data_IF_229605699359
#
_entry.id   IF_229605699359
#
_cell.length_a   1.000
_cell.length_b   1.000
_cell.length_c   1.000
_cell.angle_alpha   90.00
_cell.angle_beta   90.00
_cell.angle_gamma   90.00
#
_symmetry.space_group_name_H-M   'P 1'
#
loop_
_entity.id
_entity.type
_entity.pdbx_description
1 polymer ?
#
# COMPACT_ATOMS: atom_id res chain seq x y z
N UNK A 1 -12.25 21.65 11.33
CA UNK A 1 -12.85 20.32 11.57
C UNK A 1 -13.21 19.60 10.18
N UNK A 2 -12.96 18.60 10.37
CA UNK A 2 -12.77 17.66 9.03
C UNK A 2 -13.67 15.89 9.30
N UNK A 3 -14.23 15.57 8.38
CA UNK A 3 -14.98 14.42 8.53
C UNK A 3 -14.64 13.50 7.38
N UNK A 4 -14.57 12.20 7.35
CA UNK A 4 -14.73 11.63 6.05
C UNK A 4 -15.38 10.09 6.69
N UNK A 5 -15.73 9.26 5.89
CA UNK A 5 -17.02 8.42 6.10
C UNK A 5 -16.70 7.25 4.84
N UNK A 6 -16.22 6.11 5.61
CA UNK A 6 -15.48 5.18 4.49
C UNK A 6 -16.50 3.82 4.42
N UNK A 7 -17.22 3.39 4.07
CA UNK A 7 -18.46 2.28 4.09
C UNK A 7 -17.81 0.81 4.28
N UNK A 8 -16.43 0.72 3.39
CA UNK A 8 -15.53 0.15 3.17
C UNK A 8 -14.81 -0.70 4.20
N UNK A 9 -14.72 -0.02 5.55
CA UNK A 9 -14.12 0.32 6.71
C UNK A 9 -12.44 -0.36 6.81
N UNK A 10 -12.72 -2.03 6.02
CA UNK A 10 -11.70 -2.98 5.94
C UNK A 10 -10.45 -2.20 4.56
N UNK A 11 -10.97 -1.79 3.37
CA UNK A 11 -10.20 -1.12 2.61
C UNK A 11 -8.76 -0.15 3.45
N UNK A 12 -9.12 0.72 4.59
CA UNK A 12 -8.39 1.17 5.20
C UNK A 12 -6.93 0.42 5.97
N UNK A 13 -8.05 -0.17 6.54
CA UNK A 13 -7.17 -1.36 7.54
C UNK A 13 -6.52 -2.06 6.48
N UNK A 14 -6.72 -2.91 5.73
CA UNK A 14 -5.96 -3.40 4.45
C UNK A 14 -4.34 -2.54 4.05
N UNK A 15 -5.10 -0.91 3.67
CA UNK A 15 -3.76 -0.10 3.24
C UNK A 15 -2.75 -0.02 4.11
N UNK A 16 -3.14 0.43 5.29
CA UNK A 16 -2.36 0.49 6.51
C UNK A 16 -1.32 -0.86 6.89
N UNK A 17 -2.00 -1.63 6.89
CA UNK A 17 -1.16 -3.39 6.66
C UNK A 17 -0.50 -3.55 6.02
N UNK A 18 -0.89 -3.03 5.03
CA UNK A 18 0.00 -3.63 3.73
C UNK A 18 1.71 -2.38 3.72
N UNK A 19 1.31 -1.15 4.55
CA UNK A 19 2.40 -0.24 4.25
C UNK A 19 3.34 -0.14 5.82
N UNK A 20 3.12 -0.14 6.91
CA UNK A 20 3.05 -0.19 8.07
C UNK A 20 4.41 -0.43 8.28
N UNK A 21 4.94 -1.58 7.62
CA UNK A 21 6.43 -2.36 7.50
C UNK A 21 7.59 -1.90 7.20
N UNK A 22 6.59 -1.02 6.30
CA UNK A 22 7.95 -0.41 5.11
C UNK A 22 8.07 1.09 6.16
N UNK A 23 6.86 1.72 6.70
CA UNK A 23 7.30 2.99 6.66
C UNK A 23 6.29 3.27 8.34
N UNK A 24 7.37 3.63 9.32
CA UNK A 24 6.87 3.77 10.65
C UNK A 24 5.87 4.70 10.80
N UNK A 25 6.45 6.23 10.54
CA UNK A 25 5.62 7.59 10.66
C UNK A 25 5.61 7.71 8.86
N UNK A 26 4.46 8.02 8.96
CA UNK A 26 3.72 8.52 7.85
C UNK A 26 2.80 10.24 8.10
N UNK A 27 2.25 11.15 6.87
CA UNK A 27 1.35 12.19 6.57
C UNK A 27 0.05 11.37 6.55
N UNK A 28 -0.90 11.10 6.66
CA UNK A 28 -1.79 11.37 6.07
C UNK A 28 -2.34 12.89 5.38
N UNK A 29 -3.11 12.92 4.62
CA UNK A 29 -3.48 14.02 3.83
C UNK A 29 -4.94 13.59 3.23
N UNK A 30 -5.52 14.74 3.80
CA UNK A 30 -7.00 14.98 3.74
C UNK A 30 -7.12 16.11 3.12
N UNK A 31 -7.44 16.24 1.84
CA UNK A 31 -7.85 17.11 0.63
C UNK A 31 -9.17 17.56 0.40
N UNK A 32 -9.66 18.47 -0.10
CA UNK A 32 -11.20 18.57 -0.92
C UNK A 32 -11.49 17.78 -1.71
N UNK A 33 -10.15 16.76 -2.51
CA UNK A 33 -10.23 15.82 -3.12
C UNK A 33 -10.26 14.32 -3.27
N UNK A 34 -9.56 14.13 -2.04
CA UNK A 34 -8.74 12.94 -1.51
C UNK A 34 -7.90 12.93 -0.47
N UNK A 35 -8.27 11.51 0.25
CA UNK A 35 -7.13 11.10 0.93
C UNK A 35 -6.12 9.93 0.83
N UNK A 36 -4.80 10.61 1.06
CA UNK A 36 -3.81 10.30 0.92
C UNK A 36 -2.67 9.94 1.59
N UNK A 37 -1.45 9.35 1.05
CA UNK A 37 -0.48 9.30 1.56
C UNK A 37 0.40 8.87 1.00
N UNK A 38 1.66 9.68 1.06
CA UNK A 38 2.95 9.68 0.35
C UNK A 38 4.23 10.07 1.85
N UNK A 39 4.96 8.47 1.30
CA UNK A 39 6.16 7.73 2.28
C UNK A 39 6.97 7.28 1.51
N UNK A 40 8.25 7.06 2.19
CA UNK A 40 9.49 6.43 1.63
C UNK A 40 10.12 6.19 2.89
N UNK A 41 10.45 4.99 2.87
CA UNK A 41 10.84 3.89 3.50
C UNK A 41 12.38 4.39 4.01
N UNK A 42 12.49 3.90 5.65
CA UNK A 42 13.65 4.36 6.13
C UNK A 42 15.24 4.25 5.26
N UNK A 43 15.13 3.55 4.29
CA UNK A 43 16.72 3.35 4.14
C UNK A 43 16.35 3.97 2.35
N UNK A 44 15.57 4.87 2.01
CA UNK A 44 15.08 5.57 0.95
C UNK A 44 15.34 4.75 -0.34
N UNK A 45 15.06 3.47 -0.27
CA UNK A 45 15.37 2.53 -1.31
C UNK A 45 13.44 2.34 -1.96
N UNK A 46 12.73 3.12 -1.59
CA UNK A 46 11.27 2.55 -2.05
C UNK A 46 10.28 3.62 -1.07
N UNK A 47 9.15 4.14 -2.22
CA UNK A 47 8.25 5.33 -1.80
C UNK A 47 6.75 4.57 -2.15
N UNK A 48 6.34 4.62 -1.44
CA UNK A 48 4.36 4.11 -1.29
C UNK A 48 3.79 5.68 -1.65
N UNK A 49 2.83 5.52 -2.36
CA UNK A 49 1.82 6.42 -2.86
C UNK A 49 0.38 5.79 -2.75
N UNK A 50 -0.46 6.21 -1.57
CA UNK A 50 -2.19 5.92 -1.43
C UNK A 50 -2.61 7.04 -2.04
N UNK A 51 -3.78 6.30 -2.66
CA UNK A 51 -4.59 7.85 -3.06
C UNK A 51 -5.93 7.01 -2.69
N UNK A 52 -7.15 7.67 -1.90
CA UNK A 52 -8.36 7.12 -2.22
C UNK A 52 -8.85 8.32 -2.88
N UNK A 53 -10.09 8.86 -3.68
CA UNK A 53 -10.26 9.83 -3.97
C UNK A 53 -11.91 10.19 -3.04
N UNK A 54 -12.03 10.68 -2.89
CA UNK A 54 -13.72 11.83 -2.16
C UNK A 54 -14.59 11.02 -2.86
N UNK A 55 -14.35 10.50 -3.78
CA UNK A 55 -15.49 9.27 -4.40
C UNK A 55 -16.18 7.81 -3.91
N UNK A 56 -14.57 7.66 -3.52
CA UNK A 56 -14.66 6.68 -2.49
C UNK A 56 -14.96 6.38 -1.52
N UNK A 57 -15.95 7.22 -0.91
CA UNK A 57 -16.46 7.48 0.48
C UNK A 57 -18.17 8.39 0.51
N UNK A 58 -18.55 7.61 1.89
CA UNK A 58 -20.20 7.95 1.54
C UNK A 58 -20.08 9.84 2.06
N UNK A 59 -19.74 10.02 2.71
CA UNK A 59 -19.58 11.47 3.03
C UNK A 59 -18.11 11.43 3.19
N UNK A 60 -17.88 13.12 2.67
CA UNK A 60 -16.73 13.15 2.41
C UNK A 60 -16.36 14.76 2.79
N UNK A 61 -15.92 15.34 3.97
CA UNK A 61 -16.38 17.21 4.55
C UNK A 61 -14.88 17.23 5.05
N UNK A 62 -13.95 18.09 3.95
CA UNK A 62 -12.63 18.52 4.31
C UNK A 62 -12.44 19.71 3.33
N UNK A 63 -12.59 20.66 3.68
CA UNK A 63 -12.39 22.25 3.28
C UNK A 63 -11.55 22.67 3.13
N UNK A 64 -10.29 22.48 4.21
CA UNK A 64 -8.94 23.10 4.39
C UNK A 64 -8.51 21.26 4.32
N UNK A 65 -7.50 21.52 3.54
CA UNK A 65 -6.14 20.53 3.48
C UNK A 65 -5.61 20.26 5.12
N UNK A 66 -5.58 18.96 5.52
CA UNK A 66 -5.42 18.71 7.06
C UNK A 66 -4.44 17.37 6.51
N UNK A 67 -3.20 17.84 7.56
CA UNK A 67 -1.72 16.61 7.58
C UNK A 67 -2.24 15.95 8.74
N UNK A 68 -2.19 14.81 9.06
CA UNK A 68 -2.66 13.91 9.96
C UNK A 68 -1.18 13.07 10.10
N UNK A 69 -0.42 13.52 11.08
CA UNK A 69 0.96 12.90 11.53
C UNK A 69 0.39 11.67 12.15
N UNK A 70 1.08 10.27 11.45
CA UNK A 70 0.27 9.04 12.40
C UNK A 70 1.61 8.57 12.32
N UNK A 71 1.80 7.38 13.75
CA UNK A 71 2.84 6.52 13.93
C UNK A 71 1.83 5.57 13.28
N UNK A 72 2.29 4.62 12.28
CA UNK A 72 1.42 3.50 11.17
C UNK A 72 0.98 2.16 12.43
N UNK A 73 2.09 1.98 13.02
CA UNK A 73 2.01 0.50 13.74
C UNK A 73 0.72 1.33 14.68
N UNK A 74 1.17 2.39 15.29
CA UNK A 74 -0.40 2.52 16.32
C UNK A 74 -1.61 2.75 15.97
N UNK A 75 -1.69 3.25 14.29
CA UNK A 75 -3.11 2.90 13.43
C UNK A 75 -3.59 1.58 13.26
N UNK A 76 -2.07 0.96 12.90
CA UNK A 76 -2.69 -0.86 12.74
C UNK A 76 -3.53 -1.33 13.77
N UNK A 77 -3.05 -0.75 15.02
CA UNK A 77 -3.38 -1.38 16.10
C UNK A 77 -4.62 -0.66 16.16
N UNK A 78 -5.21 0.13 16.30
CA UNK A 78 -6.31 0.84 16.27
C UNK A 78 -7.40 0.71 15.39
N UNK A 79 -6.62 0.29 14.17
CA UNK A 79 -7.72 -0.37 13.06
C UNK A 79 -8.41 -1.71 12.96
N UNK A 80 -7.81 -2.26 14.23
CA UNK A 80 -7.77 -4.01 14.72
C UNK A 80 -8.88 -3.83 15.60
N UNK A 81 -9.83 -2.56 15.69
CA UNK A 81 -11.29 -2.68 16.47
C UNK A 81 -11.95 -3.05 16.05
N UNK A 82 -11.80 -2.11 14.27
CA UNK A 82 -12.95 -2.16 13.22
C UNK A 82 -12.90 -3.79 12.88
N UNK A 83 -14.45 -4.28 13.18
CA UNK A 83 -14.49 -5.81 11.97
C UNK A 83 -14.74 -5.35 10.49
N UNK A 84 -14.47 -6.73 10.01
CA UNK A 84 -14.12 -6.40 8.64
C UNK A 84 -15.36 -5.83 8.13
N UNK A 85 -16.99 -5.78 8.35
CA UNK A 85 -17.95 -5.14 7.81
C UNK A 85 -18.08 -3.63 8.16
N UNK A 86 -17.05 -3.43 9.46
CA UNK A 86 -17.30 -1.83 10.05
C UNK A 86 -17.20 -0.71 8.97
N UNK A 87 -18.26 0.34 9.34
CA UNK A 87 -18.39 1.69 8.81
C UNK A 87 -16.60 2.24 9.68
N UNK A 88 -15.78 2.90 8.98
CA UNK A 88 -14.42 3.80 9.38
C UNK A 88 -15.00 5.17 9.30
N UNK A 89 -15.46 6.08 10.03
CA UNK A 89 -15.33 7.17 9.77
C UNK A 89 -13.96 8.20 10.61
N UNK A 90 -13.44 8.80 9.81
CA UNK A 90 -12.17 9.58 10.33
C UNK A 90 -12.19 10.87 10.62
N UNK A 91 -12.09 11.41 11.68
CA UNK A 91 -12.37 12.95 12.29
C UNK A 91 -11.52 13.55 13.28
N UNK A 92 -11.28 14.64 12.69
CA UNK A 92 -10.72 15.87 13.47
C UNK A 92 -10.79 17.49 13.68
N UNK A 93 -10.65 17.98 14.57
CA UNK A 93 -11.21 19.53 15.00
C UNK A 93 -10.04 20.51 14.38
N UNK A 94 -10.43 21.78 14.97
CA UNK A 94 -9.58 23.08 14.11
C UNK A 94 -7.82 22.55 14.50
N UNK A 95 -7.96 21.97 16.05
CA UNK A 95 -6.79 22.78 16.44
C UNK A 95 -5.52 21.09 16.04
N UNK A 96 -6.19 19.70 15.61
CA UNK A 96 -5.35 18.79 14.90
C UNK A 96 -4.21 18.39 16.27
N UNK A 97 -4.87 18.25 17.22
CA UNK A 97 -3.83 17.48 18.27
C UNK A 97 -4.11 16.17 18.25
N UNK A 98 -5.57 15.60 17.86
CA UNK A 98 -5.79 14.53 18.05
C UNK A 98 -6.70 14.50 16.39
N UNK A 99 -6.60 13.04 16.48
CA UNK A 99 -7.84 12.16 15.66
C UNK A 99 -8.66 11.66 15.89
N UNK A 100 -9.66 11.26 15.71
CA UNK A 100 -10.54 10.76 16.20
C UNK A 100 -10.87 8.93 15.33
N UNK A 101 -11.35 8.14 15.51
CA UNK A 101 -11.67 6.94 14.42
C UNK A 101 -12.86 6.35 15.70
N UNK A 102 -13.74 6.69 14.28
CA UNK A 102 -14.77 5.69 14.96
C UNK A 102 -15.41 4.53 13.77
N UNK A 103 -15.79 3.92 14.57
CA UNK A 103 -16.16 2.49 14.14
C UNK A 103 -17.08 1.74 14.41
N UNK A 104 -18.38 1.67 13.54
CA UNK A 104 -19.89 1.32 13.70
C UNK A 104 -19.85 0.30 12.92
N UNK A 105 -21.32 -0.45 13.26
CA UNK A 105 -21.38 -1.97 12.99
C UNK A 105 -22.80 -1.31 11.53
N UNK A 106 -22.72 -2.30 10.60
CA UNK A 106 -23.76 -1.67 9.73
C UNK A 106 -25.18 -1.61 10.12
N UNK A 107 -25.24 -2.62 11.35
CA UNK A 107 -26.45 -2.00 11.93
C UNK A 107 -26.65 -1.27 12.84
N UNK A 108 -25.76 -0.25 12.92
CA UNK A 108 -25.68 0.78 13.93
C UNK A 108 -26.09 0.51 15.35
N UNK A 109 -25.46 -1.15 15.80
CA UNK A 109 -26.16 -2.03 17.11
C UNK A 109 -24.48 -1.62 18.03
N UNK A 110 -23.60 -1.20 17.29
CA UNK A 110 -22.02 -1.34 17.94
C UNK A 110 -21.61 0.15 17.48
N UNK A 111 -20.85 0.84 18.01
CA UNK A 111 -20.38 2.07 17.73
C UNK A 111 -19.14 1.86 18.77
N UNK A 112 -18.06 2.26 18.19
CA UNK A 112 -16.34 2.13 19.02
C UNK A 112 -15.83 3.35 18.62
N UNK A 113 -15.89 4.50 19.60
CA UNK A 113 -14.65 5.64 19.34
C UNK A 113 -13.36 5.70 19.76
N UNK A 114 -12.28 6.03 19.33
CA UNK A 114 -10.67 5.97 19.73
C UNK A 114 -10.01 7.15 19.30
N UNK A 115 -9.84 7.85 19.92
CA UNK A 115 -9.04 9.69 19.82
C UNK A 115 -7.30 8.62 20.26
N UNK A 116 -6.46 9.06 19.10
CA UNK A 116 -5.64 9.23 18.85
C UNK A 116 -4.61 10.32 18.87
N UNK A 117 -3.32 10.32 19.47
CA UNK A 117 -2.28 11.80 19.60
C UNK A 117 -1.88 11.88 18.32
N UNK A 118 -1.84 12.75 17.18
CA UNK A 118 -1.25 13.01 16.26
C UNK A 118 0.16 13.97 16.53
N UNK A 119 0.85 13.63 15.38
CA UNK A 119 2.83 13.82 15.32
C UNK A 119 2.79 14.53 14.70
N UNK A 120 3.50 15.74 15.15
CA UNK A 120 4.54 16.59 14.13
C UNK A 120 5.37 15.38 13.50
N UNK A 121 5.29 15.50 12.09
CA UNK A 121 5.83 14.75 10.64
C UNK A 121 6.60 16.10 10.50
N UNK A 122 7.75 16.02 9.53
CA UNK A 122 8.16 16.57 8.76
C UNK A 122 8.15 15.71 7.27
N UNK A 123 6.99 15.27 6.83
CA UNK A 123 6.59 15.59 5.26
C UNK A 123 7.66 15.94 4.27
N UNK A 124 8.02 15.29 3.10
CA UNK A 124 8.23 16.02 1.81
C UNK A 124 7.24 15.15 1.18
N UNK A 125 7.31 16.57 0.03
CA UNK A 125 6.08 16.02 -1.23
C UNK A 125 6.93 15.51 -2.18
N UNK A 126 6.58 14.48 -2.43
CA UNK A 126 7.62 13.87 -3.82
C UNK A 126 6.53 14.13 -4.86
N UNK A 127 7.31 14.79 -5.80
CA UNK A 127 6.17 14.77 -7.12
C UNK A 127 6.94 13.15 -8.32
N UNK A 128 5.78 12.24 -8.31
CA UNK A 128 5.58 11.10 -9.29
C UNK A 128 5.41 11.69 -10.84
N UNK A 129 6.91 11.60 -11.15
CA UNK A 129 6.79 11.99 -12.91
C UNK A 129 5.80 10.85 -13.58
N UNK A 130 5.33 11.24 -14.44
CA UNK A 130 5.10 10.30 -15.52
C UNK A 130 5.75 8.98 -16.11
N UNK A 131 5.99 7.66 -16.07
CA UNK A 131 7.16 7.29 -16.51
C UNK A 131 6.64 6.35 -17.82
N UNK A 132 7.15 6.55 -19.03
CA UNK A 132 6.79 5.09 -20.17
C UNK A 132 7.31 4.06 -20.25
N UNK A 133 6.89 3.16 -19.27
CA UNK A 133 7.31 2.20 -18.89
C UNK A 133 7.80 0.97 -20.15
N UNK A 134 9.25 0.42 -19.89
CA UNK A 134 9.11 -0.58 -21.22
C UNK A 134 8.65 -1.59 -21.41
N UNK A 135 8.27 -2.31 -20.22
CA UNK A 135 7.65 -3.49 -19.55
C UNK A 135 6.57 -3.03 -18.48
N UNK A 136 5.16 -3.36 -18.73
CA UNK A 136 4.14 -3.78 -17.94
C UNK A 136 4.02 -5.16 -17.81
N UNK A 137 3.95 -5.95 -16.52
CA UNK A 137 3.16 -7.31 -16.46
C UNK A 137 2.11 -6.81 -15.34
N UNK A 138 0.80 -7.62 -15.56
CA UNK A 138 0.13 -8.14 -15.09
C UNK A 138 -0.12 -9.46 -14.61
N UNK A 139 -0.16 -9.73 -12.97
CA UNK A 139 -0.21 -10.92 -13.00
C UNK A 139 -1.53 -11.11 -11.94
N UNK A 140 -1.94 -12.20 -11.09
CA UNK A 140 -2.26 -12.33 -9.71
C UNK A 140 -1.17 -11.65 -8.54
N UNK A 141 -1.76 -11.15 -7.92
CA UNK A 141 -0.78 -11.00 -6.43
C UNK A 141 -0.62 -11.83 -5.77
N UNK A 142 -1.43 -13.04 -5.44
CA UNK A 142 -1.06 -14.41 -4.65
C UNK A 142 0.22 -15.32 -5.49
N UNK A 143 0.62 -15.04 -7.27
CA UNK A 143 1.24 -15.62 -7.54
C UNK A 143 2.54 -14.83 -7.21
N UNK A 144 2.71 -14.11 -7.32
CA UNK A 144 3.60 -12.85 -7.38
C UNK A 144 4.15 -13.04 -6.13
N UNK A 145 3.27 -12.88 -4.95
CA UNK A 145 3.52 -12.78 -3.47
C UNK A 145 4.35 -13.88 -3.51
N UNK A 146 3.62 -15.20 -3.71
CA UNK A 146 4.55 -16.57 -3.60
C UNK A 146 5.89 -16.50 -4.37
N UNK A 147 6.09 -16.11 -5.49
CA UNK A 147 7.06 -16.29 -6.22
C UNK A 147 8.54 -15.47 -5.11
N UNK A 148 7.90 -14.34 -4.72
CA UNK A 148 8.85 -13.50 -4.41
C UNK A 148 9.32 -14.04 -2.50
N UNK A 149 7.99 -14.46 -1.57
CA UNK A 149 8.53 -15.32 -0.59
C UNK A 149 9.51 -16.54 -0.74
N UNK A 150 9.32 -17.47 -1.88
CA UNK A 150 9.62 -18.35 -2.27
C UNK A 150 11.67 -18.25 -2.65
N UNK A 151 11.55 -17.41 -3.34
CA UNK A 151 12.94 -16.78 -4.07
C UNK A 151 13.76 -15.96 -2.54
N UNK A 152 12.98 -15.68 -1.57
CA UNK A 152 13.83 -14.54 -0.27
C UNK A 152 13.91 -16.17 0.38
N UNK A 153 14.12 -17.18 0.46
CA UNK A 153 14.48 -18.23 1.33
C UNK A 153 16.06 -18.48 0.64
N UNK A 154 16.14 -18.12 -0.58
CA UNK A 154 17.49 -18.33 -1.45
C UNK A 154 18.44 -17.33 -1.22
N UNK A 155 18.00 -16.35 -1.64
CA UNK A 155 18.44 -14.83 -1.72
C UNK A 155 17.69 -13.59 -0.85
N UNK A 156 18.12 -12.43 -0.74
CA UNK A 156 17.42 -11.13 -1.05
C UNK A 156 17.42 -10.19 -2.23
N UNK A 157 18.13 -10.95 -2.84
CA UNK A 157 18.14 -10.77 -4.71
C UNK A 157 17.00 -11.13 -5.29
N UNK A 158 16.31 -10.64 -6.56
CA UNK A 158 15.79 -11.27 -7.76
C UNK A 158 16.01 -10.56 -8.97
N UNK A 159 16.58 -11.09 -9.60
CA UNK A 159 16.37 -10.61 -11.30
C UNK A 159 15.13 -10.60 -11.70
N UNK A 160 14.83 -9.94 -12.44
CA UNK A 160 13.18 -9.62 -12.97
C UNK A 160 13.92 -9.80 -14.30
N UNK A 161 13.58 -10.43 -15.04
CA UNK A 161 13.60 -10.53 -16.69
C UNK A 161 12.64 -10.90 -17.63
N UNK A 162 12.23 -9.73 -18.89
CA UNK A 162 11.52 -9.93 -19.60
C UNK A 162 11.90 -10.46 -21.06
N UNK A 163 11.31 -11.33 -21.67
CA UNK A 163 11.86 -11.32 -22.79
C UNK A 163 10.25 -12.00 -23.53
N UNK A 164 10.45 -11.89 -25.04
CA UNK A 164 9.44 -12.94 -25.68
C UNK A 164 8.98 -13.79 -25.38
N UNK A 165 9.79 -14.92 -24.60
CA UNK A 165 9.50 -16.09 -23.70
C UNK A 165 8.41 -16.04 -22.51
N UNK A 166 8.78 -14.90 -21.92
CA UNK A 166 7.58 -14.40 -20.51
C UNK A 166 8.68 -13.27 -19.67
N UNK A 167 7.70 -13.52 -18.58
CA UNK A 167 8.41 -12.69 -17.46
C UNK A 167 9.43 -13.62 -16.26
N UNK A 168 10.73 -13.66 -16.24
CA UNK A 168 11.36 -14.61 -15.69
C UNK A 168 12.05 -13.97 -14.10
N UNK A 169 11.90 -14.68 -12.97
CA UNK A 169 12.24 -14.26 -11.60
C UNK A 169 13.32 -14.95 -11.59
N UNK A 170 14.06 -14.57 -11.13
CA UNK A 170 15.52 -15.63 -10.43
C UNK A 170 16.24 -15.20 -9.74
N UNK A 171 17.04 -15.80 -8.74
CA UNK A 171 17.84 -15.87 -7.87
C UNK A 171 19.13 -16.97 -8.01
N UNK A 172 19.78 -16.46 -7.16
CA UNK A 172 21.32 -18.03 -7.15
C UNK A 172 21.50 -17.45 -5.37
N UNK A 173 22.06 -18.51 -4.79
CA UNK A 173 22.48 -18.40 -3.22
C UNK A 173 23.79 -19.20 -3.92
N UNK A 174 24.45 -19.37 -1.79
CA UNK A 174 25.18 -20.67 -1.66
C UNK A 174 25.08 -21.64 -1.70
N UNK A 175 23.85 -22.22 -1.35
CA UNK A 175 23.34 -23.47 -1.29
C UNK A 175 22.67 -23.88 -2.65
N UNK A 176 21.78 -22.76 -2.91
CA UNK A 176 20.85 -22.89 -4.38
C UNK A 176 21.56 -22.82 -5.54
N UNK A 177 22.22 -22.76 -6.54
CA UNK A 177 22.91 -22.59 -7.44
C UNK A 177 22.47 -21.38 -8.61
N UNK A 178 21.19 -21.85 -8.58
CA UNK A 178 20.42 -21.08 -9.59
C UNK A 178 18.64 -21.48 -9.48
N UNK A 179 18.08 -20.50 -9.07
CA UNK A 179 16.46 -20.53 -8.92
C UNK A 179 15.85 -19.33 -10.09
N UNK A 180 15.02 -20.51 -10.85
CA UNK A 180 14.13 -19.38 -11.93
C UNK A 180 12.67 -19.84 -12.15
N UNK A 181 11.82 -18.61 -12.03
CA UNK A 181 10.30 -19.12 -12.33
C UNK A 181 9.76 -18.45 -13.74
N UNK A 182 9.62 -19.34 -14.51
CA UNK A 182 9.14 -18.22 -15.65
C UNK A 182 7.56 -18.16 -15.89
N UNK A 183 6.84 -17.14 -16.09
CA UNK A 183 5.36 -16.53 -16.01
C UNK A 183 5.05 -16.11 -17.66
N UNK A 184 4.48 -17.29 -18.01
CA UNK A 184 4.08 -16.89 -19.48
C UNK A 184 2.93 -16.43 -19.62
N UNK A 185 2.88 -15.40 -20.97
CA UNK A 185 1.65 -14.90 -20.88
C UNK A 185 0.12 -16.05 -21.84
N UNK A 186 -0.65 -16.25 -21.22
CA UNK A 186 -1.85 -16.80 -20.95
C UNK A 186 -2.76 -16.02 -22.00
N UNK A 187 -4.12 -16.68 -22.21
CA UNK A 187 -5.07 -15.94 -22.95
C UNK A 187 -6.23 -15.47 -22.31
N UNK A 188 -6.34 -16.13 -20.70
CA UNK A 188 -7.46 -16.26 -19.91
C UNK A 188 -7.47 -14.88 -18.91
N UNK A 189 -8.31 -14.54 -18.32
CA UNK A 189 -8.49 -13.36 -17.26
C UNK A 189 -8.15 -13.26 -16.24
N UNK A 190 -7.70 -14.42 -15.73
CA UNK A 190 -7.17 -14.42 -14.40
C UNK A 190 -5.34 -14.72 -14.99
N UNK A 191 -4.73 -14.81 -15.79
CA UNK A 191 -3.58 -14.75 -16.25
C UNK A 191 -2.46 -13.95 -16.40
N UNK A 192 -1.59 -14.33 -16.36
CA UNK A 192 -0.39 -13.66 -16.27
C UNK A 192 -0.38 -12.29 -17.90
N UNK A 193 -0.51 -11.38 -18.31
CA UNK A 193 -0.25 -10.46 -19.39
C UNK A 193 0.94 -9.90 -19.50
N UNK A 194 1.67 -9.26 -20.48
CA UNK A 194 2.77 -8.79 -20.40
C UNK A 194 2.77 -7.47 -21.88
N UNK A 195 2.99 -6.48 -21.28
CA UNK A 195 3.30 -5.33 -22.33
C UNK A 195 4.66 -5.44 -22.75
N UNK A 196 5.58 -5.29 -23.30
CA UNK A 196 6.99 -5.59 -23.92
C UNK A 196 7.05 -4.10 -25.21
N UNK A 197 7.44 -2.86 -25.02
CA UNK A 197 8.39 -2.58 -25.77
C UNK A 197 9.79 -3.10 -26.15
N UNK A 198 10.64 -2.87 -25.13
CA UNK A 198 11.85 -3.64 -25.11
C UNK A 198 12.01 -5.04 -24.20
N UNK A 199 12.88 -5.19 -24.44
CA UNK A 199 13.94 -6.62 -23.15
C UNK A 199 14.19 -6.03 -22.32
N UNK A 200 13.74 -6.56 -21.02
CA UNK A 200 14.32 -5.59 -19.59
C UNK A 200 14.78 -6.74 -18.97
N UNK A 201 16.34 -6.44 -18.13
CA UNK A 201 16.52 -7.07 -16.91
C UNK A 201 16.77 -6.01 -15.91
N UNK A 202 16.24 -6.32 -14.43
CA UNK A 202 16.49 -5.55 -13.49
C UNK A 202 17.01 -6.10 -12.01
N UNK A 203 17.90 -5.96 -11.31
CA UNK A 203 17.88 -6.89 -9.77
C UNK A 203 17.25 -5.95 -8.93
N UNK A 204 16.06 -6.54 -7.98
CA UNK A 204 15.68 -6.02 -7.28
C UNK A 204 15.76 -6.38 -5.47
N UNK A 205 16.04 -5.93 -4.71
CA UNK A 205 15.70 -6.27 -3.05
C UNK A 205 14.12 -7.33 -2.85
N UNK A 206 14.30 -8.44 -2.50
CA UNK A 206 12.89 -8.73 -2.50
C UNK A 206 12.64 -8.19 -0.96
N UNK A 207 13.36 -7.66 0.27
CA UNK A 207 12.84 -6.94 0.96
C UNK A 207 11.75 -5.61 0.53
N UNK A 208 12.18 -5.26 -0.43
CA UNK A 208 11.22 -4.27 -0.73
C UNK A 208 10.08 -4.58 -1.94
N UNK A 209 10.26 -5.71 -2.74
CA UNK A 209 9.36 -6.09 -4.08
C UNK A 209 7.87 -7.42 -2.94
N UNK A 210 8.86 -8.09 -2.38
CA UNK A 210 8.00 -9.11 -1.80
C UNK A 210 7.21 -9.11 -0.74
N UNK A 211 6.65 -7.50 -0.27
CA UNK A 211 5.95 -7.28 0.56
C UNK A 211 4.95 -8.38 1.14
N UNK A 212 5.08 -8.75 2.30
CA UNK A 212 4.57 -9.38 3.31
C UNK A 212 2.75 -9.44 3.21
N UNK A 213 2.27 -9.34 2.46
CA UNK A 213 0.58 -9.80 1.95
C UNK A 213 0.19 -10.93 2.25
#
# INVERSE_FOLDING_TARGET
MFEIKLVQGWLLKRAVEAIKDLVTYAELMCSSTDFSLNAVDSNYSAFVSLLLGSNSFEDYNCEKSVCLGVNMNNLSRVLKFAGNDDIVIVEGDDDMDDMCLVFQSPGGDKTTSINMHLMDIHGHSYAIPDYDYDVVIRMSSSVFASICRNLAEINDTVLISVTKEGAMFSTSGETVKDAKVLCRQNGEEDTTTIKMKTQVSMAFSLSCVGFKF
#
